data_IF_421090587110
#
_entry.id   IF_421090587110
#
_cell.length_a   1.000
_cell.length_b   1.000
_cell.length_c   1.000
_cell.angle_alpha   90.00
_cell.angle_beta   90.00
_cell.angle_gamma   90.00
#
_symmetry.space_group_name_H-M   'P 1'
#
loop_
_entity.id
_entity.type
_entity.pdbx_description
1 polymer ?
#
# COMPACT_ATOMS: atom_id res chain seq x y z
N UNK A 1 21.87 23.21 1.62
CA UNK A 1 20.91 23.08 2.02
C UNK A 1 21.31 21.50 2.46
N UNK A 2 21.24 20.62 3.68
CA UNK A 2 21.92 19.36 3.61
C UNK A 2 20.33 18.56 3.54
N UNK A 3 20.31 17.63 3.03
CA UNK A 3 18.49 16.99 2.60
C UNK A 3 18.79 16.22 3.90
N UNK A 4 17.69 16.16 5.04
CA UNK A 4 17.23 15.23 5.54
C UNK A 4 16.64 13.71 5.01
N UNK A 5 17.43 12.69 5.09
CA UNK A 5 16.83 11.42 5.28
C UNK A 5 15.06 11.75 5.42
N UNK A 6 14.08 11.17 4.59
CA UNK A 6 12.79 10.85 4.42
C UNK A 6 12.60 10.23 6.04
N UNK A 7 11.97 10.50 6.36
CA UNK A 7 11.22 9.55 8.07
C UNK A 7 10.61 8.47 7.42
N UNK A 8 10.51 7.34 8.25
CA UNK A 8 10.07 6.58 7.73
C UNK A 8 8.25 6.61 7.93
N UNK A 9 7.90 7.47 8.43
CA UNK A 9 6.34 7.50 7.59
C UNK A 9 6.44 8.20 5.94
N UNK A 10 7.15 9.67 5.93
CA UNK A 10 7.22 9.75 4.73
C UNK A 10 7.12 8.54 3.62
N UNK A 11 8.26 7.81 3.65
CA UNK A 11 8.29 6.72 2.91
C UNK A 11 7.33 5.65 2.90
N UNK A 12 6.45 5.48 4.09
CA UNK A 12 5.20 4.48 4.03
C UNK A 12 3.98 5.72 3.25
N UNK A 13 3.85 6.93 3.12
CA UNK A 13 2.99 7.73 2.87
C UNK A 13 3.49 7.95 1.21
N UNK A 14 4.45 7.55 0.83
CA UNK A 14 5.09 7.83 -0.61
C UNK A 14 4.82 6.70 -1.12
N UNK A 15 5.06 5.59 -0.49
CA UNK A 15 4.78 4.08 -0.81
C UNK A 15 2.94 4.07 -1.63
N UNK A 16 2.55 4.49 -0.51
CA UNK A 16 1.15 4.19 -0.40
C UNK A 16 0.78 5.19 -1.63
N UNK A 17 0.65 6.22 -2.12
CA UNK A 17 0.64 6.69 -2.90
C UNK A 17 0.73 5.88 -4.29
N UNK A 18 2.33 5.52 -4.62
CA UNK A 18 2.49 4.28 -5.88
C UNK A 18 2.07 3.52 -5.83
N UNK A 19 1.95 2.86 -4.84
CA UNK A 19 0.98 1.22 -4.61
C UNK A 19 -0.55 1.51 -4.91
N UNK A 20 -1.20 2.54 -4.99
CA UNK A 20 -2.44 2.99 -5.10
C UNK A 20 -2.75 3.81 -6.86
N UNK A 21 -1.52 4.30 -6.78
CA UNK A 21 -1.42 4.44 -8.55
C UNK A 21 -1.53 3.27 -9.64
N UNK A 22 -1.61 2.15 -9.16
CA UNK A 22 -1.61 0.55 -9.64
C UNK A 22 -2.86 0.77 -9.92
N UNK A 23 -3.45 0.96 -10.99
CA UNK A 23 -5.43 0.81 -11.02
C UNK A 23 -5.41 -0.84 -11.09
N UNK A 24 -5.08 -1.66 -10.77
CA UNK A 24 -5.65 -2.82 -10.22
C UNK A 24 -5.47 -3.45 -8.70
N UNK A 25 -6.19 -4.45 -8.51
CA UNK A 25 -5.68 -4.75 -7.11
C UNK A 25 -4.44 -5.52 -7.13
N UNK A 26 -3.84 -4.71 -5.62
CA UNK A 26 -2.39 -5.23 -4.87
C UNK A 26 -2.78 -5.54 -3.51
N UNK A 27 -2.29 -6.67 -2.73
CA UNK A 27 -2.08 -6.87 -1.86
C UNK A 27 -0.34 -7.40 -1.29
N UNK A 28 -0.32 -7.06 -0.10
CA UNK A 28 0.90 -7.42 0.96
C UNK A 28 1.23 -8.98 1.39
N UNK A 29 1.54 -9.65 1.93
CA UNK A 29 1.39 -10.78 2.21
C UNK A 29 2.74 -11.15 3.02
N UNK A 30 2.40 -11.92 4.72
CA UNK A 30 3.81 -11.88 5.44
C UNK A 30 4.39 -12.86 5.53
N UNK A 31 5.00 -13.39 6.00
CA UNK A 31 5.53 -14.55 5.81
C UNK A 31 4.38 -15.86 6.50
N UNK A 32 3.54 -15.46 7.25
CA UNK A 32 2.56 -16.96 8.10
C UNK A 32 1.66 -16.48 6.91
N UNK A 33 1.70 -15.81 6.36
CA UNK A 33 0.16 -16.38 4.69
C UNK A 33 -0.64 -15.26 4.84
N UNK A 34 -0.62 -13.77 5.96
CA UNK A 34 -1.71 -13.17 6.09
C UNK A 34 -1.48 -12.03 5.60
N UNK A 35 -2.49 -10.96 5.13
CA UNK A 35 -3.09 -9.70 4.32
C UNK A 35 -2.41 -8.68 5.01
N UNK A 36 -1.16 -8.08 4.96
CA UNK A 36 -0.66 -6.99 5.53
C UNK A 36 -1.13 -5.73 5.34
N UNK A 37 -1.53 -5.39 4.35
CA UNK A 37 -2.14 -3.92 3.31
C UNK A 37 -2.62 -4.67 1.89
N UNK A 38 -3.88 -3.81 1.79
CA UNK A 38 -4.45 -3.60 0.52
C UNK A 38 -4.30 -2.23 -0.18
N UNK A 39 -3.82 -2.42 -1.21
CA UNK A 39 -4.37 -0.89 -2.13
C UNK A 39 -6.07 -0.30 -1.97
N UNK A 40 -6.62 0.74 -2.66
CA UNK A 40 -8.38 1.09 -2.52
C UNK A 40 -8.56 0.02 -3.73
N UNK A 41 -7.93 -0.06 -4.42
CA UNK A 41 -8.50 -1.09 -5.64
C UNK A 41 -9.19 -2.50 -5.06
N UNK A 42 -7.84 -3.17 -4.44
CA UNK A 42 -8.20 -4.14 -3.40
C UNK A 42 -9.06 -4.19 -2.71
N UNK A 43 -9.42 -3.02 -2.08
CA UNK A 43 -10.61 -3.13 -1.07
C UNK A 43 -11.73 -2.57 -1.73
N UNK A 44 -11.90 -2.67 -2.53
CA UNK A 44 -13.02 -2.17 -3.44
C UNK A 44 -13.43 -3.83 -4.08
N UNK A 45 -12.79 -4.20 -4.55
CA UNK A 45 -12.70 -5.79 -5.17
C UNK A 45 -13.19 -6.83 -4.41
N UNK A 46 -12.54 -6.32 -3.41
CA UNK A 46 -13.32 -7.46 -1.98
C UNK A 46 -14.80 -7.17 -1.19
N UNK A 47 -14.84 -5.81 -1.41
CA UNK A 47 -16.30 -5.45 -0.73
C UNK A 47 -17.60 -5.42 -1.37
N UNK A 48 -16.93 -5.55 -3.34
CA UNK A 48 -17.97 -5.52 -3.97
C UNK A 48 -18.51 -7.26 -4.41
N UNK A 49 -17.82 -8.07 -3.47
CA UNK A 49 -18.33 -9.82 -3.71
C UNK A 49 -18.83 -10.26 -2.74
N UNK A 50 -19.35 -8.91 -1.68
CA UNK A 50 -20.05 -9.75 -0.47
C UNK A 50 -21.94 -9.32 -0.35
#
# INVERSE_FOLDING_TARGET
MKASAPQPTEMADAANIVLNTIRRPVIMVDTDGFITFANADAEDFFRSRA
#
